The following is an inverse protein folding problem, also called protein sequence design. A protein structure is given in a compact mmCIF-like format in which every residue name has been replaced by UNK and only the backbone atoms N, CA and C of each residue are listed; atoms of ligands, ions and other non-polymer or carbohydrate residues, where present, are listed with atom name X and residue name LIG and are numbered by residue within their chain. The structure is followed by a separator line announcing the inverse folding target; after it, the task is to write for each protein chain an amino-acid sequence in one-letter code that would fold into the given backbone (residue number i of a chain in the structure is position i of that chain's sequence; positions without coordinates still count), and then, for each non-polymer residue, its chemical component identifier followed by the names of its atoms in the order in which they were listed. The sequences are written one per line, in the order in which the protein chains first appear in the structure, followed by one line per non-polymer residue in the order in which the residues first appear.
data_IF_610603622838
#
_entry.id   IF_610603622838
#
_cell.length_a   1.000
_cell.length_b   1.000
_cell.length_c   1.000
_cell.angle_alpha   90.00
_cell.angle_beta   90.00
_cell.angle_gamma   90.00
#
_symmetry.space_group_name_H-M   'P 1'
#
loop_
_entity.id
_entity.type
_entity.pdbx_description
1 polymer ?
#
# COMPACT_ATOMS: atom_id res chain seq x y z
N UNK A 1 29.30 16.18 58.55
CA UNK A 1 28.57 15.55 57.15
C UNK A 1 26.94 15.46 56.82
N UNK A 2 27.42 16.12 55.98
CA UNK A 2 25.19 16.64 55.96
C UNK A 2 25.42 16.41 53.92
N UNK A 3 24.74 14.80 53.72
CA UNK A 3 25.15 14.69 52.54
C UNK A 3 23.79 14.94 52.16
N UNK A 4 24.07 16.19 51.23
CA UNK A 4 23.19 17.57 50.03
C UNK A 4 22.42 16.59 49.00
N UNK A 5 21.66 15.99 49.20
CA UNK A 5 20.52 15.27 47.87
C UNK A 5 20.68 16.11 46.45
N UNK A 6 21.11 16.03 45.63
CA UNK A 6 21.50 16.51 44.81
C UNK A 6 20.45 16.30 43.71
N UNK A 7 18.97 17.09 43.58
CA UNK A 7 17.84 16.32 42.90
C UNK A 7 18.00 17.31 41.47
N UNK A 8 18.65 16.12 40.81
CA UNK A 8 18.70 16.77 39.43
C UNK A 8 17.46 16.21 38.83
N UNK A 9 16.81 17.32 38.78
CA UNK A 9 15.54 16.91 37.88
C UNK A 9 15.74 17.13 36.41
N UNK A 10 15.88 16.59 35.65
CA UNK A 10 15.98 15.71 34.76
C UNK A 10 14.73 16.65 33.67
N UNK A 11 14.97 17.60 33.43
CA UNK A 11 14.28 18.16 32.50
C UNK A 11 14.48 17.77 30.77
N UNK A 12 13.03 16.78 31.03
CA UNK A 12 12.71 15.83 29.78
C UNK A 12 12.02 17.18 29.02
N UNK A 13 12.97 17.47 28.01
CA UNK A 13 12.61 18.43 26.29
C UNK A 13 10.71 18.30 26.36
N UNK A 14 10.23 19.87 26.21
CA UNK A 14 8.92 19.28 26.28
C UNK A 14 8.43 18.63 25.17
N UNK A 15 8.44 17.64 24.95
CA UNK A 15 7.74 17.13 23.56
C UNK A 15 5.71 17.70 24.10
N UNK A 16 5.04 18.38 23.18
CA UNK A 16 3.91 18.78 23.80
C UNK A 16 3.18 17.27 23.94
N UNK A 17 2.81 16.97 24.96
CA UNK A 17 1.69 15.66 25.33
C UNK A 17 0.38 16.54 24.70
N UNK A 18 -0.06 15.84 23.65
CA UNK A 18 -1.59 15.88 23.28
C UNK A 18 -2.53 15.88 24.08
N UNK A 19 -2.40 15.80 25.29
CA UNK A 19 -3.38 16.10 26.36
C UNK A 19 -3.79 17.20 26.48
N UNK A 20 -5.21 18.03 25.77
CA UNK A 20 -5.67 19.67 25.97
C UNK A 20 -5.68 20.05 27.21
N UNK A 21 -4.69 21.22 27.81
CA UNK A 21 -5.26 21.64 29.19
C UNK A 21 -6.39 21.80 29.43
N UNK A 22 -6.76 20.72 30.50
CA UNK A 22 -8.30 21.27 30.73
C UNK A 22 -8.53 20.05 31.79
N UNK A 23 -8.30 18.43 31.28
CA UNK A 23 -8.89 17.16 31.74
C UNK A 23 -8.38 16.73 33.30
N UNK A 24 -8.62 17.81 34.06
CA UNK A 24 -8.31 17.84 35.63
C UNK A 24 -9.53 16.96 36.14
N UNK A 25 -9.94 15.96 35.67
CA UNK A 25 -10.96 14.75 35.83
C UNK A 25 -10.86 13.16 35.15
N UNK A 26 -9.76 12.79 36.33
CA UNK A 26 -9.40 11.01 35.86
C UNK A 26 -9.19 10.64 34.58
N UNK A 27 -9.03 11.41 33.85
CA UNK A 27 -8.55 11.43 32.55
C UNK A 27 -7.96 10.55 32.25
N UNK A 28 -8.16 9.33 31.43
CA UNK A 28 -7.26 8.90 30.00
C UNK A 28 -6.90 9.43 29.30
N UNK A 29 -6.05 9.97 29.06
CA UNK A 29 -5.03 10.69 27.27
C UNK A 29 -5.12 9.62 26.72
N UNK A 30 -6.03 9.29 25.63
CA UNK A 30 -5.57 8.39 24.47
C UNK A 30 -4.48 9.10 23.50
N UNK A 31 -3.53 7.81 23.58
CA UNK A 31 -2.09 8.21 22.17
C UNK A 31 -2.47 8.13 20.92
N UNK A 32 -1.82 9.32 20.34
CA UNK A 32 -1.95 9.22 18.81
C UNK A 32 -0.75 8.49 18.56
N UNK A 33 -1.30 6.65 18.01
CA UNK A 33 -0.64 6.08 17.82
C UNK A 33 0.00 6.51 16.33
N UNK A 34 0.01 7.51 16.06
CA UNK A 34 0.77 7.63 14.23
C UNK A 34 1.47 8.55 14.83
N UNK A 35 1.70 9.27 15.82
CA UNK A 35 3.12 10.55 16.24
C UNK A 35 3.82 9.72 17.98
N UNK A 36 2.77 9.60 18.75
CA UNK A 36 3.31 9.27 19.98
C UNK A 36 3.58 7.87 20.24
N UNK A 37 4.38 7.31 20.58
CA UNK A 37 4.98 5.84 21.80
C UNK A 37 4.53 6.19 23.15
N UNK A 38 5.20 7.05 23.31
CA UNK A 38 5.38 7.62 24.74
C UNK A 38 4.94 8.84 25.28
N UNK A 39 4.17 8.38 26.83
CA UNK A 39 3.56 9.67 27.18
C UNK A 39 2.21 9.15 27.39
N UNK A 40 1.53 8.12 27.63
CA UNK A 40 -0.05 7.96 27.44
C UNK A 40 0.41 6.46 28.56
N UNK A 41 -0.15 6.38 30.24
CA UNK A 41 0.45 5.64 30.93
C UNK A 41 -0.08 4.18 30.79
N UNK A 42 -2.03 4.37 30.02
CA UNK A 42 -2.61 2.83 29.89
C UNK A 42 -1.84 2.03 28.62
N UNK A 43 -1.82 3.19 27.56
CA UNK A 43 -1.29 2.72 26.16
C UNK A 43 0.02 2.73 25.52
N UNK A 44 1.35 3.08 26.16
CA UNK A 44 2.25 2.92 25.85
C UNK A 44 2.88 1.69 25.00
N UNK A 45 3.34 1.00 26.62
CA UNK A 45 3.44 -0.43 26.67
C UNK A 45 2.97 -1.11 25.21
N UNK A 46 1.43 -1.26 25.00
CA UNK A 46 0.70 -1.65 23.79
C UNK A 46 1.10 -1.20 22.42
N UNK A 47 1.45 -0.04 22.07
CA UNK A 47 1.78 0.92 20.88
C UNK A 47 3.50 0.48 20.83
N UNK A 48 4.20 0.35 22.13
CA UNK A 48 5.83 0.27 21.94
C UNK A 48 5.52 -1.44 21.34
N UNK A 49 5.18 -2.07 21.77
CA UNK A 49 5.15 -3.66 21.76
C UNK A 49 4.80 -3.94 20.22
N UNK A 50 3.56 -2.89 19.62
CA UNK A 50 3.19 -3.35 18.26
C UNK A 50 3.87 -2.61 17.08
N UNK A 51 4.86 -1.67 17.37
CA UNK A 51 6.14 -0.71 16.57
C UNK A 51 7.08 -1.86 16.94
N UNK A 52 7.49 -2.89 17.80
CA UNK A 52 8.77 -3.75 17.62
C UNK A 52 8.49 -4.60 16.92
N UNK A 53 7.11 -5.40 17.05
CA UNK A 53 6.53 -6.36 16.32
C UNK A 53 6.45 -6.28 14.98
N UNK A 54 6.05 -5.24 14.53
CA UNK A 54 5.80 -4.46 12.90
C UNK A 54 7.18 -4.56 12.51
N UNK A 55 8.24 -3.85 13.35
CA UNK A 55 9.55 -3.58 12.91
C UNK A 55 10.36 -5.12 12.41
N UNK A 56 10.11 -6.29 13.59
CA UNK A 56 10.86 -7.46 13.00
C UNK A 56 9.96 -8.43 11.81
N UNK A 57 8.46 -7.92 12.06
CA UNK A 57 8.36 -8.60 10.76
C UNK A 57 8.67 -7.80 9.54
N UNK A 58 8.75 -6.52 9.51
CA UNK A 58 8.67 -5.56 8.06
C UNK A 58 10.71 -6.00 7.96
N UNK A 59 11.23 -6.80 8.98
CA UNK A 59 12.58 -6.64 8.44
C UNK A 59 12.78 -7.79 7.95
N UNK A 60 12.27 -9.25 8.39
CA UNK A 60 11.83 -10.30 7.56
C UNK A 60 11.62 -10.28 6.57
N UNK A 61 10.02 -9.69 6.10
CA UNK A 61 9.50 -9.09 4.78
C UNK A 61 10.69 -8.43 3.79
N UNK A 62 11.46 -7.56 3.84
CA UNK A 62 12.73 -7.23 3.65
C UNK A 62 13.43 -8.10 3.04
N UNK A 63 14.26 -8.93 3.62
CA UNK A 63 14.52 -9.96 2.93
C UNK A 63 13.89 -10.59 2.23
N UNK A 64 12.77 -11.90 2.15
CA UNK A 64 12.34 -12.33 1.60
C UNK A 64 11.80 -11.75 0.68
N UNK A 65 11.34 -10.25 0.06
CA UNK A 65 11.33 -10.03 -1.25
C UNK A 65 12.15 -9.57 -1.91
N UNK A 66 13.39 -9.33 -1.66
CA UNK A 66 14.49 -8.94 -1.82
C UNK A 66 15.56 -10.22 -2.13
N UNK A 67 15.18 -10.98 -1.79
CA UNK A 67 15.68 -12.61 -2.42
C UNK A 67 15.31 -13.11 -3.10
N UNK A 68 13.63 -12.78 -3.67
CA UNK A 68 13.08 -13.42 -4.50
C UNK A 68 12.81 -12.31 -5.54
N UNK A 69 12.97 -10.65 -5.59
CA UNK A 69 13.50 -10.12 -6.48
C UNK A 69 14.79 -10.76 -7.02
N UNK A 70 15.69 -10.46 -6.28
CA UNK A 70 17.07 -10.70 -7.15
C UNK A 70 17.37 -11.87 -7.78
N UNK A 71 16.95 -13.32 -7.08
CA UNK A 71 16.47 -14.49 -7.66
C UNK A 71 16.03 -14.42 -9.08
N UNK A 72 14.60 -13.57 -9.19
CA UNK A 72 14.11 -13.22 -10.22
C UNK A 72 15.09 -12.62 -12.01
N UNK A 73 16.00 -11.61 -11.15
CA UNK A 73 16.80 -10.80 -11.95
C UNK A 73 17.91 -11.52 -12.35
N UNK A 74 18.60 -12.00 -11.32
CA UNK A 74 19.64 -12.64 -11.81
C UNK A 74 19.62 -14.23 -12.57
N UNK A 75 18.56 -15.16 -12.11
CA UNK A 75 18.54 -16.32 -12.41
C UNK A 75 17.82 -16.40 -13.58
N UNK A 76 16.18 -16.13 -13.52
CA UNK A 76 15.56 -15.80 -14.30
C UNK A 76 15.71 -14.77 -16.13
N UNK A 77 16.46 -14.09 -15.11
CA UNK A 77 17.22 -13.07 -16.41
C UNK A 77 16.04 -12.12 -16.72
N UNK A 78 14.91 -12.08 -15.85
CA UNK A 78 13.70 -10.80 -15.69
C UNK A 78 14.54 -9.58 -15.21
N UNK A 79 14.32 -8.69 -16.60
CA UNK A 79 14.48 -6.99 -16.36
C UNK A 79 13.15 -6.43 -15.89
N UNK A 80 13.34 -5.41 -15.16
CA UNK A 80 12.23 -4.26 -14.89
C UNK A 80 11.59 -3.76 -15.71
N UNK A 81 11.86 -3.79 -16.44
CA UNK A 81 11.18 -2.97 -18.37
C UNK A 81 11.67 -3.99 -19.20
N UNK A 82 10.11 -4.29 -19.44
CA UNK A 82 9.99 -5.35 -21.49
C UNK A 82 10.74 -4.32 -22.31
N UNK A 83 11.67 -4.66 -23.24
CA UNK A 83 12.09 -3.92 -24.57
C UNK A 83 10.99 -4.66 -25.33
N UNK A 84 9.85 -3.42 -26.21
CA UNK A 84 9.25 -4.20 -27.23
C UNK A 84 9.78 -3.71 -28.55
N UNK A 85 9.70 -5.13 -29.26
CA UNK A 85 9.87 -5.14 -30.20
C UNK A 85 9.14 -4.67 -31.60
N UNK A 86 7.35 -4.12 -30.94
CA UNK A 86 6.42 -3.93 -31.93
C UNK A 86 6.47 -2.70 -32.14
N UNK A 87 6.83 -1.46 -30.94
CA UNK A 87 6.63 -0.31 -30.70
C UNK A 87 5.26 0.12 -30.27
N UNK A 88 4.23 -0.87 -30.58
CA UNK A 88 2.82 -0.41 -30.73
C UNK A 88 1.90 0.37 -29.25
N UNK A 89 3.29 0.18 -28.30
CA UNK A 89 2.68 0.80 -26.69
C UNK A 89 3.92 1.51 -26.24
N UNK A 90 3.59 2.71 -26.14
CA UNK A 90 4.38 3.85 -24.76
C UNK A 90 5.84 3.13 -24.97
N UNK A 91 6.70 4.57 -24.13
CA UNK A 91 7.93 4.70 -23.78
C UNK A 91 8.80 3.24 -23.26
N UNK A 92 7.62 3.37 -21.66
CA UNK A 92 7.98 2.89 -20.17
C UNK A 92 6.69 1.79 -20.69
N UNK A 93 7.46 0.55 -20.35
CA UNK A 93 6.79 -1.39 -19.94
C UNK A 93 6.99 -1.21 -18.95
N UNK A 94 7.00 -1.44 -17.68
CA UNK A 94 7.48 -2.13 -16.69
C UNK A 94 6.33 -3.02 -16.37
N UNK A 95 7.50 -4.20 -15.87
CA UNK A 95 6.79 -5.34 -15.55
C UNK A 95 6.10 -5.83 -14.55
N UNK A 96 4.62 -5.42 -14.61
CA UNK A 96 4.02 -5.35 -13.02
C UNK A 96 4.60 -6.05 -11.85
N UNK A 97 5.11 -7.39 -11.96
CA UNK A 97 5.15 -7.95 -10.91
C UNK A 97 6.86 -7.97 -10.02
N UNK A 98 7.89 -7.45 -11.33
CA UNK A 98 9.22 -6.87 -10.85
C UNK A 98 8.93 -5.69 -10.24
N UNK A 99 8.44 -4.37 -10.42
CA UNK A 99 8.01 -3.39 -10.41
C UNK A 99 7.52 -3.69 -8.86
N UNK A 100 6.49 -4.01 -8.92
CA UNK A 100 5.58 -4.24 -7.48
C UNK A 100 6.56 -4.83 -6.73
N UNK A 101 7.21 -6.05 -6.76
CA UNK A 101 8.68 -6.22 -5.71
C UNK A 101 9.31 -5.28 -5.20
N UNK A 102 9.69 -4.34 -6.62
CA UNK A 102 11.10 -3.31 -5.92
C UNK A 102 10.32 -1.89 -5.37
N UNK A 103 9.06 -1.62 -5.60
CA UNK A 103 8.25 -0.83 -4.63
C UNK A 103 8.10 -1.44 -3.65
N UNK A 104 7.62 -2.52 -3.67
CA UNK A 104 7.54 -2.90 -1.48
C UNK A 104 8.71 -3.23 -1.29
N UNK A 105 9.54 -3.54 -1.76
CA UNK A 105 10.80 -3.10 -1.01
C UNK A 105 11.33 -1.73 -0.93
N UNK A 106 11.23 -0.83 -0.98
CA UNK A 106 11.23 0.63 -1.01
C UNK A 106 10.19 0.82 0.43
N UNK A 107 8.49 0.72 -0.14
CA UNK A 107 7.91 0.24 1.40
C UNK A 107 8.33 -0.13 2.48
N UNK A 108 8.81 -1.28 2.40
CA UNK A 108 9.05 -1.96 3.64
C UNK A 108 10.55 -1.41 4.08
N UNK A 109 11.18 -1.17 3.67
CA UNK A 109 12.40 -0.54 3.98
C UNK A 109 12.23 1.06 4.72
N UNK A 110 11.25 1.47 4.29
CA UNK A 110 10.89 2.96 4.29
C UNK A 110 10.11 3.20 5.90
N UNK A 111 9.02 2.14 5.82
CA UNK A 111 8.42 1.06 7.13
C UNK A 111 9.15 0.89 7.89
N UNK A 112 10.42 0.24 8.24
CA UNK A 112 11.65 -0.03 9.03
C UNK A 112 12.54 1.35 9.45
N UNK A 113 12.67 2.13 8.62
CA UNK A 113 13.21 3.22 9.70
C UNK A 113 11.94 3.99 10.01
N UNK A 114 11.27 4.56 9.54
CA UNK A 114 10.05 5.05 10.39
C UNK A 114 10.19 4.42 11.79
N UNK A 115 9.52 3.03 11.75
CA UNK A 115 9.58 2.44 12.81
C UNK A 115 10.78 2.94 14.24
N UNK A 116 11.63 2.53 13.17
CA UNK A 116 13.14 2.51 14.39
C UNK A 116 13.73 4.08 14.68
N UNK A 117 12.91 5.17 13.88
CA UNK A 117 12.90 6.56 14.28
C UNK A 117 12.09 6.75 15.53
N UNK A 118 10.71 6.52 15.18
CA UNK A 118 9.61 6.83 15.79
C UNK A 118 10.11 5.94 17.16
N UNK A 119 10.52 4.39 18.04
CA UNK A 119 10.88 3.87 18.76
C UNK A 119 12.61 4.76 19.45
N UNK A 120 13.13 5.09 18.74
CA UNK A 120 14.11 6.02 19.32
C UNK A 120 14.19 7.21 19.51
N UNK A 121 12.79 7.65 19.46
CA UNK A 121 12.54 9.10 19.51
C UNK A 121 13.47 10.23 19.29
N UNK A 122 13.95 10.06 17.59
CA UNK A 122 14.43 10.73 17.05
C UNK A 122 14.53 11.91 16.33
N UNK A 123 13.11 11.22 15.64
CA UNK A 123 12.37 12.99 15.29
C UNK A 123 11.39 13.30 16.34
N UNK A 124 11.56 15.01 16.52
CA UNK A 124 11.06 15.81 17.32
C UNK A 124 9.93 16.34 16.86
N UNK A 125 9.97 17.11 15.29
CA UNK A 125 8.53 17.56 15.15
C UNK A 125 7.47 16.49 14.49
N UNK A 126 6.24 16.82 14.52
CA UNK A 126 4.70 16.08 14.41
C UNK A 126 5.02 16.24 13.24
N UNK A 127 4.59 17.47 12.43
CA UNK A 127 5.23 16.90 11.08
C UNK A 127 5.86 16.25 10.37
N UNK A 128 6.59 16.09 10.71
CA UNK A 128 7.96 15.27 10.34
C UNK A 128 7.22 13.88 10.41
N UNK A 129 7.21 13.41 11.18
CA UNK A 129 6.60 12.23 12.00
C UNK A 129 5.38 11.56 11.10
N UNK A 130 4.03 12.58 10.73
CA UNK A 130 3.24 12.41 10.28
C UNK A 130 3.36 12.23 8.51
N UNK A 131 4.21 12.83 8.32
CA UNK A 131 4.54 12.99 6.36
C UNK A 131 5.80 11.68 6.24
N UNK A 132 6.68 11.66 7.41
CA UNK A 132 7.02 10.26 7.34
C UNK A 132 5.94 8.76 7.33
N UNK A 133 5.45 8.61 8.30
CA UNK A 133 4.84 7.75 8.05
C UNK A 133 3.65 7.69 6.80
N UNK A 134 3.00 8.44 6.52
CA UNK A 134 1.95 8.55 4.90
C UNK A 134 3.22 8.24 3.86
N UNK A 135 4.47 8.95 3.43
CA UNK A 135 5.26 8.41 3.09
C UNK A 135 5.51 6.95 2.63
N UNK A 136 5.19 6.19 3.70
CA UNK A 136 5.44 4.54 3.83
C UNK A 136 4.21 4.19 2.91
N UNK A 137 3.08 5.03 3.52
CA UNK A 137 1.99 4.11 2.82
C UNK A 137 1.65 4.44 1.33
N UNK A 138 2.35 5.73 1.05
CA UNK A 138 2.22 6.00 -0.53
C UNK A 138 2.34 5.22 -1.48
N UNK A 139 3.73 4.47 -0.79
CA UNK A 139 5.17 3.78 -1.62
C UNK A 139 4.44 2.84 -2.15
N UNK A 140 3.47 2.23 -0.89
CA UNK A 140 3.04 1.12 -0.88
C UNK A 140 1.63 0.81 -2.17
N UNK A 141 0.79 2.37 -2.08
CA UNK A 141 -0.17 2.00 -2.63
C UNK A 141 0.05 2.42 -3.94
N UNK A 142 1.51 2.79 -4.42
CA UNK A 142 1.98 3.31 -5.84
C UNK A 142 2.41 1.99 -6.26
N UNK A 143 2.73 1.15 -5.55
CA UNK A 143 3.17 -0.23 -5.63
C UNK A 143 2.16 -1.15 -6.36
N UNK A 144 0.95 -1.02 -5.76
CA UNK A 144 -0.64 -1.81 -5.83
C UNK A 144 -0.83 -1.07 -7.26
N UNK A 145 -1.08 0.46 -7.55
CA UNK A 145 -1.11 0.70 -8.56
C UNK A 145 -0.01 0.73 -9.84
N UNK A 146 0.73 0.17 -9.58
CA UNK A 146 1.75 -0.16 -11.24
C UNK A 146 1.62 -1.58 -11.06
N UNK A 147 1.20 -2.49 -10.41
CA UNK A 147 0.65 -4.02 -10.36
C UNK A 147 -0.43 -3.82 -11.31
N UNK A 148 -1.19 -3.15 -10.56
CA UNK A 148 -2.98 -2.98 -11.58
C UNK A 148 -2.76 -3.01 -12.81
N UNK A 149 -1.86 -1.34 -13.18
CA UNK A 149 -1.52 -0.65 -14.44
C UNK A 149 -1.19 -1.98 -15.63
N UNK A 150 0.07 -2.77 -14.64
CA UNK A 150 0.76 -3.54 -15.59
C UNK A 150 -0.42 -4.77 -15.49
N UNK A 151 -1.59 -5.57 -14.67
CA UNK A 151 -2.49 -6.26 -15.26
C UNK A 151 -3.22 -6.10 -16.24
N UNK A 152 -4.03 -4.59 -16.08
CA UNK A 152 -4.18 -3.68 -17.58
C UNK A 152 -3.80 -3.83 -19.00
N UNK A 153 -2.48 -3.84 -18.50
CA UNK A 153 -1.84 -4.08 -20.06
C UNK A 153 -1.19 -5.34 -20.58
N UNK A 154 -1.44 -6.54 -19.81
CA UNK A 154 -1.82 -7.96 -20.01
C UNK A 154 -3.06 -8.25 -21.06
N UNK A 155 -3.87 -8.16 -20.35
CA UNK A 155 -4.84 -8.75 -20.96
C UNK A 155 -5.24 -8.54 -22.16
N UNK A 156 -5.34 -7.02 -22.85
CA UNK A 156 -4.80 -6.84 -24.35
C UNK A 156 -3.64 -7.97 -24.91
N UNK A 157 -2.77 -8.03 -24.37
CA UNK A 157 -2.01 -8.77 -25.00
C UNK A 157 -1.94 -10.45 -25.10
N UNK A 158 -2.57 -10.91 -23.91
CA UNK A 158 -3.24 -12.57 -24.37
C UNK A 158 -4.35 -12.64 -25.00
N UNK A 159 -5.06 -11.64 -25.30
CA UNK A 159 -6.32 -11.63 -26.01
C UNK A 159 -5.87 -11.64 -28.04
N UNK A 160 -5.19 -10.50 -28.07
CA UNK A 160 -4.38 -10.69 -29.36
C UNK A 160 -3.61 -11.43 -29.95
N UNK A 161 -3.02 -12.29 -28.73
CA UNK A 161 -2.11 -13.55 -28.82
C UNK A 161 -2.57 -14.67 -29.30
N UNK A 162 -3.56 -14.86 -28.04
CA UNK A 162 -4.40 -16.22 -28.59
C UNK A 162 -5.22 -15.55 -29.98
N UNK A 163 -6.18 -14.41 -30.16
CA UNK A 163 -6.29 -14.07 -31.75
C UNK A 163 -5.62 -14.71 -32.69
N UNK A 164 -4.25 -14.38 -32.69
CA UNK A 164 -3.13 -14.87 -33.63
C UNK A 164 -3.13 -16.18 -33.73
N UNK A 165 -2.72 -16.81 -32.80
CA UNK A 165 -2.81 -17.83 -32.56
C UNK A 165 -3.93 -19.09 -33.31
N UNK A 166 -4.89 -18.55 -33.31
CA UNK A 166 -6.29 -19.59 -33.71
C UNK A 166 -6.36 -18.58 -35.30
N UNK A 167 -5.62 -19.14 -36.24
CA UNK A 167 -6.25 -18.88 -37.89
C UNK A 167 -7.93 -18.85 -37.88
N UNK A 168 -8.27 -17.79 -36.85
CA UNK A 168 -9.95 -17.67 -37.36
C UNK A 168 -9.88 -16.37 -38.51
N UNK A 169 -11.32 -17.10 -39.44
CA UNK A 169 -11.51 -16.26 -40.57
C UNK A 169 -11.82 -14.71 -39.99
N UNK A 170 -12.01 -13.67 -40.76
CA UNK A 170 -12.08 -12.33 -40.19
C UNK A 170 -13.29 -12.05 -39.64
N UNK A 171 -14.24 -12.93 -40.58
CA UNK A 171 -15.69 -12.70 -39.73
C UNK A 171 -15.96 -13.09 -38.32
N UNK A 172 -15.28 -13.63 -37.79
CA UNK A 172 -16.06 -14.13 -36.25
C UNK A 172 -14.96 -13.39 -35.23
N UNK A 173 -14.64 -12.21 -35.82
CA UNK A 173 -13.64 -11.46 -34.73
C UNK A 173 -15.00 -11.19 -33.26
N UNK A 174 -15.12 -11.54 -31.87
CA UNK A 174 -15.42 -11.03 -30.94
C UNK A 174 -15.00 -9.25 -30.92
N UNK A 175 -15.99 -8.27 -30.63
CA UNK A 175 -15.42 -6.91 -30.82
C UNK A 175 -15.29 -7.08 -29.15
N UNK A 176 -13.97 -7.59 -29.25
CA UNK A 176 -13.28 -7.20 -27.49
C UNK A 176 -13.09 -5.76 -27.26
N UNK A 177 -13.68 -4.90 -26.23
CA UNK A 177 -13.19 -3.91 -25.89
C UNK A 177 -11.96 -3.84 -25.15
N UNK A 178 -10.86 -3.56 -25.84
CA UNK A 178 -9.62 -2.93 -25.44
C UNK A 178 -9.13 -1.64 -25.16
N UNK A 179 -8.99 -1.14 -23.49
CA UNK A 179 -8.87 -0.44 -22.89
C UNK A 179 -7.82 0.44 -23.86
N UNK A 180 -8.08 1.71 -24.76
CA UNK A 180 -7.18 2.45 -25.26
C UNK A 180 -5.40 3.24 -24.89
N UNK A 181 -4.57 2.52 -24.98
CA UNK A 181 -3.41 3.18 -24.29
C UNK A 181 -3.50 4.49 -23.25
N UNK A 182 -4.22 5.52 -24.04
CA UNK A 182 -4.34 6.69 -23.56
C UNK A 182 -5.39 7.14 -22.40
N UNK A 183 -6.23 5.91 -21.65
CA UNK A 183 -6.83 6.27 -20.72
C UNK A 183 -6.42 5.88 -19.73
N UNK A 184 -5.20 4.13 -20.02
CA UNK A 184 -4.85 3.75 -18.75
C UNK A 184 -3.35 4.80 -18.09
N UNK A 185 -3.03 5.36 -19.53
CA UNK A 185 -1.77 6.40 -18.99
C UNK A 185 -2.71 7.93 -18.29
N UNK A 186 -4.03 8.29 -18.68
CA UNK A 186 -4.24 9.03 -17.89
C UNK A 186 -4.90 8.45 -16.35
N UNK A 187 -5.23 7.86 -15.97
CA UNK A 187 -5.72 7.24 -14.92
C UNK A 187 -4.66 6.94 -14.19
N UNK A 188 -3.22 6.19 -15.19
CA UNK A 188 -1.98 6.28 -13.79
C UNK A 188 -1.28 7.97 -13.84
N UNK A 189 -1.79 9.10 -14.34
CA UNK A 189 -1.13 10.30 -14.02
C UNK A 189 -2.23 11.13 -12.73
N UNK A 190 -3.81 10.82 -13.17
CA UNK A 190 -4.53 11.00 -12.11
C UNK A 190 -4.24 10.41 -10.53
N UNK A 191 -3.70 9.13 -10.60
CA UNK A 191 -3.52 8.07 -9.96
C UNK A 191 -2.19 8.77 -9.23
N UNK A 192 -1.36 9.81 -9.35
CA UNK A 192 0.22 10.18 -8.95
C UNK A 192 -0.20 11.59 -8.51
N UNK A 193 -1.09 12.38 -9.32
CA UNK A 193 -1.49 13.47 -8.45
C UNK A 193 -2.52 13.12 -7.72
N UNK A 194 -2.96 12.37 -7.39
CA UNK A 194 -3.95 12.18 -6.11
C UNK A 194 -2.93 11.58 -4.86
N UNK A 195 -1.94 11.12 -5.53
CA UNK A 195 -0.81 10.86 -4.27
C UNK A 195 -0.39 12.09 -3.70
N UNK A 196 -0.38 13.18 -4.35
CA UNK A 196 0.60 14.08 -4.30
C UNK A 196 0.19 15.01 -3.40
N UNK A 197 -1.29 14.93 -3.69
CA UNK A 197 -2.41 15.86 -3.01
C UNK A 197 -2.82 15.23 -1.42
N UNK A 198 -3.10 13.86 -1.07
CA UNK A 198 -2.84 13.38 0.36
C UNK A 198 -1.41 13.74 0.84
N UNK A 199 -0.55 13.05 0.46
CA UNK A 199 0.33 13.82 0.98
C UNK A 199 0.64 15.59 1.45
N UNK A 200 -0.05 15.83 1.12
CA UNK A 200 -0.19 17.60 1.27
C UNK A 200 -0.85 17.31 2.65
N UNK A 201 -2.06 16.39 2.42
CA UNK A 201 -2.98 17.23 4.05
C UNK A 201 -2.28 16.26 4.99
N UNK A 202 -1.82 15.27 5.03
CA UNK A 202 -0.61 15.30 5.85
C UNK A 202 -0.21 15.88 6.66
N UNK A 203 0.97 16.37 5.78
CA UNK A 203 1.72 17.95 5.57
C UNK A 203 1.20 19.02 7.01
N UNK A 204 0.16 19.34 5.97
CA UNK A 204 -0.98 20.49 6.64
C UNK A 204 -1.33 20.15 8.16
N UNK A 205 -2.39 18.40 7.91
CA UNK A 205 -2.48 18.27 9.57
C UNK A 205 -0.91 18.40 11.08
N UNK A 206 0.09 17.89 9.97
CA UNK A 206 1.20 17.68 11.18
C UNK A 206 1.79 19.40 11.43
N UNK A 207 1.50 20.41 10.64
CA UNK A 207 1.65 21.62 10.63
C UNK A 207 0.51 22.06 11.73
N UNK A 208 -0.57 21.64 11.78
CA UNK A 208 -1.77 22.49 12.62
C UNK A 208 -1.34 21.85 14.28
N UNK A 209 -0.93 20.79 14.15
CA UNK A 209 -0.37 19.89 15.37
C UNK A 209 0.50 20.81 16.23
N UNK A 210 1.70 20.89 14.94
CA UNK A 210 3.21 21.76 15.70
C UNK A 210 2.36 23.49 15.73
N UNK A 211 1.48 23.85 16.00
CA UNK A 211 1.17 24.88 15.97
C UNK A 211 0.09 25.27 17.17
N UNK A 212 -0.27 23.69 17.86
CA UNK A 212 -1.08 23.39 19.07
C UNK A 212 -2.74 23.59 18.66
N UNK A 213 -3.13 23.75 17.32
CA UNK A 213 -4.28 23.79 16.62
C UNK A 213 -4.61 22.60 16.34
N UNK A 214 -5.49 21.88 17.53
CA UNK A 214 -5.67 20.59 17.44
C UNK A 214 -6.77 20.72 16.56
N UNK A 215 -8.03 21.61 16.36
CA UNK A 215 -9.21 21.57 16.09
C UNK A 215 -9.01 21.32 14.17
N UNK A 216 -8.39 22.31 13.97
CA UNK A 216 -8.05 22.21 12.57
C UNK A 216 -7.36 20.81 12.12
N UNK A 217 -6.34 20.12 12.84
CA UNK A 217 -5.14 19.25 12.72
C UNK A 217 -6.47 17.84 12.58
N UNK A 218 -7.30 17.88 13.52
CA UNK A 218 -8.79 16.92 13.39
C UNK A 218 -9.14 16.69 12.28
N UNK A 219 -9.76 17.79 11.88
CA UNK A 219 -10.42 18.16 10.24
C UNK A 219 -9.69 17.85 9.53
N UNK A 220 -8.44 18.38 9.07
CA UNK A 220 -7.55 17.76 8.21
C UNK A 220 -7.24 16.40 8.03
N UNK A 221 -7.25 15.59 9.32
CA UNK A 221 -6.78 14.35 9.55
C UNK A 221 -7.81 13.50 8.98
N UNK A 222 -9.03 13.76 9.27
CA UNK A 222 -9.94 13.07 8.64
C UNK A 222 -10.36 13.14 7.24
N UNK A 223 -9.82 14.49 6.71
CA UNK A 223 -9.86 14.75 5.15
C UNK A 223 -8.87 13.64 4.54
N UNK A 224 -7.95 13.84 5.33
CA UNK A 224 -6.56 12.76 4.67
C UNK A 224 -7.13 11.36 4.84
N UNK A 225 -7.77 10.90 5.87
CA UNK A 225 -7.99 9.29 5.54
C UNK A 225 -9.24 9.23 5.08
N UNK A 226 -10.24 9.76 5.08
CA UNK A 226 -11.07 9.96 3.90
C UNK A 226 -10.74 9.59 2.36
N UNK A 227 -9.95 10.35 2.27
CA UNK A 227 -9.31 10.23 0.84
C UNK A 227 -8.62 9.15 0.56
N UNK A 228 -7.63 8.89 1.58
CA UNK A 228 -7.11 7.57 1.83
C UNK A 228 -7.90 6.08 1.42
N UNK A 229 -9.10 6.38 2.10
CA UNK A 229 -10.21 4.96 1.83
C UNK A 229 -10.83 5.10 0.25
N UNK A 230 -10.64 6.18 0.51
CA UNK A 230 -11.63 6.26 -1.25
C UNK A 230 -10.37 5.87 -2.28
N UNK A 231 -9.63 6.17 -2.40
CA UNK A 231 -8.09 5.55 -3.61
C UNK A 231 -8.01 3.90 -2.98
N UNK A 232 -7.65 3.83 -1.69
CA UNK A 232 -7.80 2.07 -1.58
C UNK A 232 -8.66 1.32 -1.81
N UNK A 233 -9.98 1.59 -2.35
CA UNK A 233 -10.91 1.00 -2.67
C UNK A 233 -11.28 1.14 -4.30
N UNK A 234 -10.72 2.21 -4.84
CA UNK A 234 -10.44 2.35 -6.53
C UNK A 234 -9.63 0.82 -6.91
N UNK A 235 -8.55 0.98 -6.18
CA UNK A 235 -7.92 0.02 -6.53
C UNK A 235 -8.09 -1.56 -6.54
N UNK A 236 -8.60 -1.53 -4.89
CA UNK A 236 -8.97 -3.00 -5.16
C UNK A 236 -10.27 -3.73 -5.75
N UNK A 237 -11.32 -2.14 -6.06
CA UNK A 237 -12.06 -2.78 -7.46
C UNK A 237 -11.50 -2.93 -8.63
N UNK A 238 -10.65 -2.32 -8.92
CA UNK A 238 -9.66 -2.22 -10.31
C UNK A 238 -9.03 -3.91 -10.13
N UNK A 239 -7.99 -4.09 -9.25
CA UNK A 239 -7.55 -5.63 -8.99
C UNK A 239 -8.69 -6.48 -8.79
N UNK A 240 -9.41 -6.63 -8.28
CA UNK A 240 -10.80 -7.53 -8.53
C UNK A 240 -11.15 -7.77 -9.65
N UNK A 241 -11.92 -6.50 -10.41
CA UNK A 241 -12.03 -6.87 -11.82
C UNK A 241 -11.10 -7.02 -13.10
N UNK A 242 -10.12 -6.71 -12.78
CA UNK A 242 -9.21 -7.33 -14.25
C UNK A 242 -8.37 -8.40 -13.25
N UNK A 243 -8.67 -8.61 -12.45
CA UNK A 243 -7.90 -10.39 -11.92
C UNK A 243 -9.07 -11.07 -12.39
N UNK A 244 -10.17 -11.20 -12.12
CA UNK A 244 -11.48 -12.26 -12.61
C UNK A 244 -11.37 -11.63 -14.00
N UNK A 245 -11.01 -10.77 -14.71
CA UNK A 245 -10.76 -11.19 -16.05
C UNK A 245 -9.52 -11.73 -16.62
N UNK A 246 -8.61 -11.28 -15.51
CA UNK A 246 -7.36 -12.57 -16.18
C UNK A 246 -7.51 -14.10 -15.87
N UNK A 247 -8.01 -14.51 -15.03
CA UNK A 247 -8.32 -15.48 -14.18
C UNK A 247 -8.91 -16.59 -15.33
N UNK A 248 -9.73 -15.81 -15.97
CA UNK A 248 -10.94 -16.00 -16.80
C UNK A 248 -10.31 -16.46 -18.61
N UNK A 249 -9.38 -15.25 -18.93
CA UNK A 249 -8.38 -15.67 -19.83
C UNK A 249 -7.53 -16.78 -19.46
N UNK A 250 -6.71 -16.71 -18.70
CA UNK A 250 -5.81 -18.24 -18.38
C UNK A 250 -6.20 -19.08 -18.49
N UNK A 251 -7.66 -19.64 -17.64
CA UNK A 251 -8.60 -20.73 -17.67
C UNK A 251 -8.95 -21.52 -19.25
N UNK A 252 -9.16 -20.62 -19.95
CA UNK A 252 -9.60 -20.43 -21.43
C UNK A 252 -8.59 -21.23 -21.94
N UNK A 253 -6.86 -20.66 -21.76
CA UNK A 253 -5.88 -21.00 -22.55
C UNK A 253 -5.49 -22.25 -22.37
N UNK A 254 -6.01 -22.45 -21.01
CA UNK A 254 -5.49 -24.41 -20.63
C UNK A 254 -6.36 -24.86 -20.80
N UNK A 255 -7.80 -24.70 -21.28
CA UNK A 255 -8.73 -25.70 -22.15
C UNK A 255 -8.54 -25.34 -23.11
N UNK A 256 -8.01 -24.89 -23.76
CA UNK A 256 -7.69 -24.93 -25.65
C UNK A 256 -6.72 -25.70 -25.65
N UNK A 257 -5.75 -25.08 -24.73
CA UNK A 257 -4.42 -26.35 -24.99
C UNK A 257 -4.46 -27.70 -24.31
N UNK A 258 -5.38 -27.88 -23.33
CA UNK A 258 -5.45 -29.38 -23.48
C UNK A 258 -6.45 -30.08 -24.57
N UNK A 259 -7.54 -29.30 -24.92
CA UNK A 259 -7.81 -30.02 -26.43
C UNK A 259 -6.80 -29.90 -27.38
N UNK A 260 -5.77 -28.94 -27.96
CA UNK A 260 -5.08 -29.38 -28.58
C UNK A 260 -3.73 -30.79 -28.78
N UNK A 261 -3.51 -31.29 -27.34
CA UNK A 261 -2.74 -32.20 -27.09
C UNK A 261 -1.36 -32.15 -27.30
N UNK A 262 -0.88 -30.90 -27.24
CA UNK A 262 0.31 -30.45 -27.52
C UNK A 262 1.45 -29.75 -26.80
N UNK A 263 1.02 -29.78 -25.45
CA UNK A 263 2.21 -29.28 -24.27
C UNK A 263 2.47 -30.04 -23.31
N UNK A 264 3.50 -30.04 -23.25
CA UNK A 264 4.39 -30.84 -21.71
C UNK A 264 2.94 -30.83 -20.65
N UNK A 265 2.84 -32.20 -19.58
CA UNK A 265 1.98 -31.99 -18.72
C UNK A 265 2.58 -31.09 -17.67
N UNK A 266 3.89 -30.82 -17.57
CA UNK A 266 4.21 -30.04 -16.42
C UNK A 266 4.47 -28.45 -16.65
N UNK A 267 4.31 -27.83 -17.87
CA UNK A 267 3.85 -26.63 -17.51
C UNK A 267 2.59 -26.25 -17.65
N UNK A 268 1.43 -27.00 -18.12
CA UNK A 268 0.08 -26.96 -17.88
C UNK A 268 -0.25 -27.11 -15.94
N UNK A 269 0.40 -27.97 -15.71
CA UNK A 269 0.17 -27.96 -13.63
C UNK A 269 1.17 -26.65 -13.48
N UNK A 270 1.73 -26.06 -13.85
CA UNK A 270 2.55 -24.69 -13.48
C UNK A 270 1.38 -23.74 -13.71
N UNK A 271 0.71 -23.24 -14.67
CA UNK A 271 -0.11 -22.30 -15.03
C UNK A 271 -1.23 -22.71 -14.40
N UNK A 272 -2.02 -24.05 -13.82
CA UNK A 272 -3.21 -24.16 -13.33
C UNK A 272 -2.90 -23.95 -11.70
N UNK A 273 -1.34 -24.09 -11.44
CA UNK A 273 -1.00 -24.01 -9.61
C UNK A 273 -0.92 -22.32 -9.95
N UNK A 274 -0.80 -21.52 -10.63
CA UNK A 274 -0.41 -20.34 -10.97
C UNK A 274 -1.88 -19.65 -10.68
N UNK A 275 -2.75 -20.18 -11.51
CA UNK A 275 -3.93 -19.87 -11.45
C UNK A 275 -4.84 -19.89 -10.01
N UNK A 276 -4.33 -20.66 -9.44
CA UNK A 276 -4.96 -21.33 -7.77
C UNK A 276 -4.47 -19.98 -6.88
N UNK A 277 -2.81 -19.39 -7.02
CA UNK A 277 -3.00 -18.53 -6.41
C UNK A 277 -3.24 -17.42 -6.43
N UNK A 278 -3.48 -16.64 -7.81
CA UNK A 278 -4.15 -15.42 -8.42
C UNK A 278 -5.31 -15.57 -7.81
N UNK A 279 -5.98 -16.76 -7.66
CA UNK A 279 -7.76 -16.76 -7.07
C UNK A 279 -7.55 -16.48 -5.31
N UNK A 280 -6.51 -17.22 -4.94
CA UNK A 280 -6.46 -17.01 -3.47
C UNK A 280 -6.17 -15.77 -3.17
N UNK A 281 -4.76 -15.55 -4.02
CA UNK A 281 -4.72 -13.72 -3.89
C UNK A 281 -5.79 -12.65 -3.67
N UNK A 282 -6.49 -12.79 -5.26
CA UNK A 282 -8.02 -12.13 -5.05
C UNK A 282 -8.84 -12.35 -3.78
N UNK A 283 -9.25 -13.61 -3.53
CA UNK A 283 -10.44 -13.51 -2.00
C UNK A 283 -9.37 -12.86 -0.85
N UNK A 284 -8.28 -12.48 -0.17
CA UNK A 284 -7.58 -12.38 0.84
C UNK A 284 -7.58 -10.94 0.79
N UNK A 285 -7.22 -10.10 -0.67
CA UNK A 285 -7.08 -9.08 -0.55
C UNK A 285 -7.91 -8.40 0.09
N UNK A 286 -9.64 -8.45 -0.27
CA UNK A 286 -10.30 -7.68 0.23
C UNK A 286 -10.65 -7.43 1.88
N UNK A 287 -10.23 -8.94 2.30
CA UNK A 287 -10.24 -9.06 3.76
C UNK A 287 -9.90 -7.27 4.58
N UNK A 288 -8.20 -7.49 4.69
CA UNK A 288 -8.18 -6.61 5.44
C UNK A 288 -8.73 -5.07 5.53
N UNK A 289 -9.41 -4.61 4.28
CA UNK A 289 -9.71 -3.35 4.24
C UNK A 289 -11.02 -3.14 4.54
N UNK A 290 -12.41 -4.55 4.38
CA UNK A 290 -13.41 -4.52 5.37
C UNK A 290 -12.77 -4.25 6.78
N UNK A 291 -12.11 -4.69 7.44
CA UNK A 291 -11.85 -5.02 8.93
C UNK A 291 -11.22 -3.00 8.95
N UNK A 292 -10.71 -2.39 7.95
CA UNK A 292 -10.07 -0.89 8.65
C UNK A 292 -11.55 0.09 8.23
N UNK A 293 -12.15 -0.34 7.37
CA UNK A 293 -13.45 0.69 7.13
C UNK A 293 -14.18 0.31 8.21
N UNK A 294 -14.50 -0.67 9.01
CA UNK A 294 -15.31 -1.23 10.00
C UNK A 294 -14.84 0.03 11.39
N UNK A 295 -13.19 -0.30 11.64
CA UNK A 295 -12.45 0.80 12.31
C UNK A 295 -13.05 2.33 12.26
N UNK A 296 -12.53 2.41 10.89
CA UNK A 296 -12.85 3.97 10.54
C UNK A 296 -14.01 4.40 10.44
N UNK A 297 -15.29 3.81 10.35
CA UNK A 297 -16.54 3.89 10.52
C UNK A 297 -16.64 4.27 12.51
N UNK A 298 -16.33 3.45 13.05
CA UNK A 298 -16.45 3.07 14.45
C UNK A 298 -15.62 4.35 15.22
N UNK A 299 -14.54 4.80 14.45
CA UNK A 299 -13.64 5.96 14.65
C UNK A 299 -14.67 7.59 14.40
N UNK A 300 -14.91 7.57 13.33
CA UNK A 300 -16.05 8.66 12.98
C UNK A 300 -17.31 8.97 13.73
N UNK A 301 -18.04 7.72 14.45
CA UNK A 301 -19.08 7.40 15.02
C UNK A 301 -18.80 8.30 16.91
N UNK A 302 -17.44 7.86 17.42
CA UNK A 302 -16.65 8.10 19.13
C UNK A 302 -16.80 9.43 18.53
N UNK A 303 -16.29 10.41 17.43
CA UNK A 303 -16.19 11.79 17.27
C UNK A 303 -17.69 11.96 17.26
N UNK A 304 -18.49 11.54 16.70
CA UNK A 304 -19.91 12.08 17.34
C UNK A 304 -20.36 12.17 18.52
N UNK A 305 -19.71 11.76 19.62
CA UNK A 305 -20.06 11.60 21.05
C UNK A 305 -19.49 13.11 21.64
N UNK A 306 -18.50 13.11 21.20
CA UNK A 306 -17.42 14.38 21.64
C UNK A 306 -18.14 15.53 21.44
N UNK A 307 -19.36 15.83 20.71
CA UNK A 307 -19.98 17.00 20.33
C UNK A 307 -20.78 17.37 21.20
N UNK A 308 -21.16 16.47 22.41
CA UNK A 308 -22.60 17.17 23.06
C UNK A 308 -21.83 17.14 25.01
#
# INVERSE_FOLDING_TARGET
MNLSSTNTSFTIPSGEVLCPPGSTGNGSCMCDWRVQIRGCPSESAYIENLYLVNTLACFIVFIMITGLLIWRMAVKGQGLISKDPLKEMGILRPKPLECFLLLNIFHVASRLLYSVCLISDFISSTTLKEVLHDITFTISLASLAIYLIGLIYTIPRTHIAAQRAVTMSSEDRPSIWVLRPQMIDAFAFILFISLLVLNAFALISGYFIDKNNIKMAETWITIHYLGWSFFCWIIIFGILYFGKRLINIIEKHIQDTKGYGKVPSSKLRNLEHGLTKVCFLLLITPFPFFNSLNYLIYFSYDESVFYY
#
